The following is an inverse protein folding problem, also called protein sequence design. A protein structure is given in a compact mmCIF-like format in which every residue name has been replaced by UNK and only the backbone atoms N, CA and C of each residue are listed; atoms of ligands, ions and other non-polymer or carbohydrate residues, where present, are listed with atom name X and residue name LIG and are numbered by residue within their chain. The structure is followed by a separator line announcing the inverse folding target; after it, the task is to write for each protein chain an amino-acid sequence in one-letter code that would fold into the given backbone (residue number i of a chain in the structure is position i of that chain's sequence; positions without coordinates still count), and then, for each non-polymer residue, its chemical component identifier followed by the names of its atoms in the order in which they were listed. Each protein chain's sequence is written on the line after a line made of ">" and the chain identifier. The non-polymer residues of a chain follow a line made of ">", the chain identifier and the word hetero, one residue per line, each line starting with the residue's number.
data_IF_150736054243
#
_entry.id   IF_150736054243
#
_cell.length_a   1.000
_cell.length_b   1.000
_cell.length_c   1.000
_cell.angle_alpha   90.00
_cell.angle_beta   90.00
_cell.angle_gamma   90.00
#
_symmetry.space_group_name_H-M   'P 1'
#
loop_
_entity.id
_entity.type
_entity.pdbx_description
1 polymer ?
#
# COMPACT_ATOMS: atom_id res chain seq x y z
N UNK A 1 -8.93 32.87 -68.91
CA UNK A 1 -8.52 31.73 -68.91
C UNK A 1 -7.28 32.23 -67.87
N UNK A 2 -7.71 32.02 -66.68
CA UNK A 2 -6.74 32.24 -65.41
C UNK A 2 -6.24 31.03 -64.52
N UNK A 3 -5.33 30.44 -64.54
CA UNK A 3 -4.48 29.44 -64.01
C UNK A 3 -4.39 29.87 -62.36
N UNK A 4 -5.19 29.51 -61.48
CA UNK A 4 -5.07 29.70 -60.26
C UNK A 4 -4.14 28.69 -59.57
N UNK A 5 -2.52 29.33 -58.90
CA UNK A 5 -1.58 28.06 -58.88
C UNK A 5 -2.11 28.42 -57.33
N UNK A 6 -2.40 27.06 -56.68
CA UNK A 6 -2.74 26.85 -55.50
C UNK A 6 -1.60 26.27 -54.65
N UNK A 7 -0.47 27.22 -53.97
CA UNK A 7 0.52 27.22 -53.41
C UNK A 7 -0.10 26.27 -52.20
N UNK A 8 0.27 24.85 -52.14
CA UNK A 8 -0.27 24.40 -50.97
C UNK A 8 1.15 24.02 -49.62
N UNK A 9 1.01 25.50 -48.70
CA UNK A 9 1.94 25.42 -47.40
C UNK A 9 2.10 24.21 -47.03
N UNK A 10 2.72 23.06 -47.09
CA UNK A 10 3.27 22.05 -45.88
C UNK A 10 3.48 22.50 -44.77
N UNK A 11 2.06 23.09 -43.88
CA UNK A 11 2.30 22.94 -42.82
C UNK A 11 3.13 22.25 -41.78
N UNK A 12 4.13 22.37 -41.52
CA UNK A 12 5.09 21.36 -40.61
C UNK A 12 4.40 21.37 -39.34
N UNK A 13 4.02 20.02 -39.25
CA UNK A 13 2.87 19.59 -38.14
C UNK A 13 4.12 18.63 -37.43
N UNK A 14 4.36 19.69 -36.33
CA UNK A 14 4.97 19.63 -35.02
C UNK A 14 4.07 18.38 -34.54
N UNK A 15 5.00 17.02 -34.67
CA UNK A 15 4.44 16.42 -34.48
C UNK A 15 4.30 16.43 -32.74
N UNK A 16 2.69 16.62 -32.65
CA UNK A 16 2.33 16.85 -31.35
C UNK A 16 2.61 15.07 -30.46
N UNK A 17 3.70 14.91 -29.43
CA UNK A 17 3.84 14.13 -29.03
C UNK A 17 2.91 13.49 -28.47
N UNK A 18 2.78 12.14 -28.85
CA UNK A 18 1.24 11.72 -28.78
C UNK A 18 1.06 10.97 -27.14
N UNK A 19 -0.21 11.78 -26.80
CA UNK A 19 0.31 11.79 -25.70
C UNK A 19 -0.07 10.18 -25.08
N UNK A 20 0.06 9.86 -23.86
CA UNK A 20 -0.26 8.54 -23.14
C UNK A 20 -1.49 8.90 -22.76
N UNK A 21 -1.80 7.06 -22.93
CA UNK A 21 -3.24 6.83 -22.78
C UNK A 21 -3.97 6.93 -20.77
N UNK A 22 -2.89 7.15 -20.11
CA UNK A 22 -2.98 7.57 -18.93
C UNK A 22 -1.59 8.93 -18.36
N UNK A 23 -2.52 9.69 -17.74
CA UNK A 23 -1.34 10.97 -17.21
C UNK A 23 -1.05 10.93 -15.89
N UNK A 24 -2.06 9.79 -15.46
CA UNK A 24 -1.05 9.88 -13.93
C UNK A 24 -0.92 8.00 -13.70
N UNK A 25 0.14 7.46 -12.80
CA UNK A 25 0.36 6.42 -12.13
C UNK A 25 0.18 5.70 -11.10
N UNK A 26 -0.56 5.36 -10.57
CA UNK A 26 -0.66 4.94 -8.84
C UNK A 26 -0.20 3.63 -8.63
N UNK A 27 0.88 3.44 -8.00
CA UNK A 27 1.79 2.54 -7.78
C UNK A 27 1.49 2.05 -6.23
N UNK A 28 1.28 1.08 -5.85
CA UNK A 28 1.07 -0.06 -5.12
C UNK A 28 1.50 -1.74 -4.52
N UNK A 29 3.25 -1.38 -4.54
CA UNK A 29 3.96 -2.67 -4.36
C UNK A 29 4.98 -2.32 -3.32
N UNK A 30 4.16 -2.96 -2.13
CA UNK A 30 4.48 -3.61 -0.95
C UNK A 30 5.79 -4.04 -0.88
N UNK A 31 7.07 -3.19 -0.40
CA UNK A 31 8.49 -3.80 0.03
C UNK A 31 9.16 -4.35 -1.58
N UNK A 32 8.75 -3.50 -2.47
CA UNK A 32 9.22 -3.53 -4.51
C UNK A 32 9.97 -2.17 -4.33
N UNK A 33 11.00 -2.26 -5.03
CA UNK A 33 11.36 -0.83 -5.49
C UNK A 33 10.81 -0.43 -6.59
N UNK A 34 9.69 0.69 -6.47
CA UNK A 34 8.92 0.75 -7.63
C UNK A 34 10.05 2.13 -8.82
N UNK A 35 10.92 1.81 -8.40
CA UNK A 35 11.87 2.63 -9.78
C UNK A 35 11.82 2.45 -11.25
N UNK A 36 11.77 1.02 -11.34
CA UNK A 36 11.35 0.48 -13.07
C UNK A 36 10.22 1.42 -13.52
N UNK A 37 8.58 1.14 -12.58
CA UNK A 37 7.44 2.02 -12.89
C UNK A 37 7.92 3.38 -13.27
N UNK A 38 8.42 3.81 -12.41
CA UNK A 38 8.77 5.29 -12.60
C UNK A 38 9.65 6.08 -13.73
N UNK A 39 10.49 5.06 -13.84
CA UNK A 39 10.89 5.17 -15.51
C UNK A 39 10.26 5.28 -16.15
N UNK A 40 9.56 4.68 -16.51
CA UNK A 40 8.17 4.16 -17.68
C UNK A 40 7.51 5.29 -17.78
N UNK A 41 6.69 5.77 -16.33
CA UNK A 41 6.24 7.09 -16.01
C UNK A 41 6.36 8.36 -16.73
N UNK A 42 8.27 8.03 -15.80
CA UNK A 42 8.79 9.90 -16.60
C UNK A 42 9.04 9.91 -18.02
N UNK A 43 9.33 8.41 -18.93
CA UNK A 43 9.75 8.31 -20.12
C UNK A 43 8.70 8.87 -21.04
N UNK A 44 7.39 8.51 -20.61
CA UNK A 44 6.03 8.40 -21.15
C UNK A 44 5.26 9.91 -20.90
N UNK A 45 6.05 10.42 -19.80
CA UNK A 45 5.29 11.97 -19.74
C UNK A 45 4.23 11.74 -18.83
N UNK A 46 4.15 10.74 -18.00
CA UNK A 46 3.08 10.48 -16.78
C UNK A 46 3.05 11.04 -15.58
N UNK A 47 2.54 11.44 -15.03
CA UNK A 47 3.18 11.87 -13.21
C UNK A 47 2.42 10.47 -12.41
N UNK A 48 3.47 10.34 -11.43
CA UNK A 48 3.13 9.24 -10.50
C UNK A 48 3.49 9.24 -9.15
N UNK A 49 2.27 8.89 -8.12
CA UNK A 49 2.41 8.30 -6.61
C UNK A 49 2.41 7.12 -6.63
N UNK A 50 3.68 6.93 -5.81
CA UNK A 50 3.67 5.81 -5.14
C UNK A 50 2.84 5.94 -3.67
N UNK A 51 1.77 5.07 -3.75
CA UNK A 51 1.18 4.63 -2.85
C UNK A 51 1.45 3.72 -1.62
N UNK A 52 2.87 2.62 -2.24
CA UNK A 52 3.24 1.68 -1.54
C UNK A 52 3.96 1.46 -0.01
N UNK A 53 2.75 1.07 1.05
CA UNK A 53 3.56 0.98 2.09
C UNK A 53 4.81 1.08 2.18
N UNK A 54 5.45 1.74 2.68
CA UNK A 54 6.85 2.24 3.24
C UNK A 54 6.92 1.82 4.48
N UNK A 55 8.16 0.77 5.10
CA UNK A 55 8.27 0.31 6.27
C UNK A 55 8.65 1.49 6.84
N UNK A 56 7.08 1.77 8.09
CA UNK A 56 7.06 2.73 8.77
C UNK A 56 7.68 2.06 9.81
N UNK A 57 8.92 3.24 9.60
CA UNK A 57 10.11 3.41 10.86
C UNK A 57 9.14 3.28 11.77
N UNK A 58 9.70 1.41 12.87
CA UNK A 58 8.74 1.50 13.70
C UNK A 58 8.97 2.40 14.80
N UNK A 59 7.88 2.92 15.56
CA UNK A 59 7.98 3.99 16.67
C UNK A 59 9.23 3.42 17.70
N UNK A 60 10.17 4.24 17.31
CA UNK A 60 11.36 4.17 18.50
C UNK A 60 11.20 4.38 19.62
N UNK A 61 11.40 3.68 20.94
CA UNK A 61 10.97 3.63 22.06
C UNK A 61 12.53 4.07 22.68
N UNK A 62 13.15 3.30 22.11
CA UNK A 62 14.85 3.30 22.52
C UNK A 62 14.83 4.69 23.61
N UNK A 63 14.74 5.95 22.49
CA UNK A 63 14.89 7.28 22.86
C UNK A 63 14.54 7.75 24.33
N UNK A 64 13.14 7.13 24.12
CA UNK A 64 12.72 7.52 25.55
C UNK A 64 13.04 7.22 26.46
N UNK A 65 13.37 5.83 26.58
CA UNK A 65 13.91 4.53 27.59
C UNK A 65 15.38 5.31 27.88
N UNK A 66 16.38 5.67 27.04
CA UNK A 66 17.40 6.27 27.35
C UNK A 66 17.26 7.63 28.14
N UNK A 67 16.27 8.59 27.56
CA UNK A 67 15.62 9.67 27.94
C UNK A 67 15.44 9.61 29.79
N UNK A 68 14.60 8.41 29.74
CA UNK A 68 14.06 8.68 30.69
C UNK A 68 15.21 8.08 32.00
N UNK A 69 16.16 7.19 31.49
CA UNK A 69 17.23 6.75 32.46
C UNK A 69 18.44 7.74 32.39
N UNK A 70 18.29 8.80 31.89
CA UNK A 70 19.41 9.48 32.21
C UNK A 70 18.54 10.87 32.98
N UNK A 71 17.41 11.01 32.85
CA UNK A 71 17.20 12.32 34.11
C UNK A 71 16.75 11.44 34.86
N UNK A 72 16.64 10.22 35.45
CA UNK A 72 17.08 9.47 36.88
C UNK A 72 18.47 9.68 37.26
N UNK A 73 19.72 9.33 36.44
CA UNK A 73 20.84 9.61 36.94
C UNK A 73 20.92 11.12 36.95
N UNK A 74 20.67 11.83 36.81
CA UNK A 74 20.68 13.31 36.74
C UNK A 74 19.73 14.05 37.77
N UNK A 75 19.05 13.09 38.51
CA UNK A 75 18.03 13.34 39.87
C UNK A 75 17.16 14.30 39.23
N UNK A 76 16.43 14.31 37.95
CA UNK A 76 15.52 14.59 36.85
C UNK A 76 14.48 14.55 36.99
N UNK A 77 13.89 13.56 38.10
CA UNK A 77 12.88 12.63 38.93
C UNK A 77 11.43 12.98 37.77
N UNK A 78 11.18 13.80 37.64
CA UNK A 78 9.53 14.35 36.89
C UNK A 78 9.93 14.21 35.71
N UNK A 79 11.42 14.47 34.93
CA UNK A 79 11.37 14.35 33.58
C UNK A 79 11.42 12.41 33.48
N UNK A 80 12.29 12.12 34.49
CA UNK A 80 12.64 10.59 34.06
C UNK A 80 10.64 9.90 34.29
N UNK A 81 10.01 10.17 35.00
CA UNK A 81 8.85 9.88 35.25
C UNK A 81 7.74 9.49 34.07
N UNK A 82 8.73 11.11 33.03
CA UNK A 82 7.34 11.50 31.84
C UNK A 82 7.54 10.64 30.88
N UNK A 83 9.19 10.36 30.93
CA UNK A 83 9.81 9.58 29.81
C UNK A 83 9.66 8.06 29.80
N UNK A 84 9.82 7.63 31.13
CA UNK A 84 9.27 6.41 31.09
C UNK A 84 7.97 5.96 30.90
N UNK A 85 6.94 6.27 31.67
CA UNK A 85 5.71 6.34 31.27
C UNK A 85 5.60 6.40 29.90
N UNK A 86 5.94 7.41 29.05
CA UNK A 86 5.58 7.61 27.65
C UNK A 86 6.45 6.57 26.86
N UNK A 87 7.09 5.42 27.53
CA UNK A 87 8.41 4.62 26.90
C UNK A 87 7.15 3.23 27.13
N UNK A 88 6.56 2.78 28.44
CA UNK A 88 5.73 2.05 28.67
C UNK A 88 4.35 2.38 27.86
N UNK A 89 3.54 3.33 27.52
CA UNK A 89 2.08 3.34 26.74
C UNK A 89 2.96 3.16 25.38
N UNK A 90 3.85 3.58 24.93
CA UNK A 90 4.31 2.69 23.28
C UNK A 90 4.61 1.30 23.65
N UNK A 91 5.33 0.58 24.76
CA UNK A 91 5.32 -0.27 24.77
C UNK A 91 4.64 -1.40 24.37
N UNK A 92 3.28 -1.01 25.32
CA UNK A 92 1.89 -1.82 25.37
C UNK A 92 1.10 -1.79 23.83
N UNK A 93 1.19 -0.67 23.57
CA UNK A 93 0.68 -0.17 21.88
C UNK A 93 1.06 -0.79 20.96
N UNK A 94 2.99 -1.36 21.14
CA UNK A 94 3.17 -1.68 20.12
C UNK A 94 4.04 -3.08 20.25
N UNK A 95 3.85 -3.79 21.75
CA UNK A 95 4.38 -5.23 21.81
C UNK A 95 6.09 -5.15 22.05
N UNK A 96 6.64 -3.71 22.64
CA UNK A 96 7.92 -2.98 22.56
C UNK A 96 8.66 -3.23 21.65
N UNK A 97 7.97 -2.75 20.67
CA UNK A 97 8.85 -2.17 19.40
C UNK A 97 10.18 -1.64 19.03
N UNK A 98 10.93 -2.06 18.74
CA UNK A 98 12.60 -1.84 18.28
C UNK A 98 12.90 -2.08 20.16
N UNK A 99 12.59 -2.69 21.05
CA UNK A 99 13.37 -2.77 22.89
C UNK A 99 13.73 -4.29 22.51
N UNK A 100 15.28 -4.12 23.21
CA UNK A 100 15.67 -5.32 23.52
C UNK A 100 15.05 -5.97 24.84
N UNK A 101 15.18 -7.72 25.27
CA UNK A 101 14.84 -7.53 26.75
C UNK A 101 15.42 -6.89 27.78
N UNK A 102 16.35 -6.31 27.79
CA UNK A 102 16.66 -5.34 28.77
C UNK A 102 16.58 -3.84 28.72
N UNK A 103 16.43 -3.25 27.69
CA UNK A 103 15.84 -1.98 27.59
C UNK A 103 14.36 -1.96 27.80
N UNK A 104 13.45 -3.24 27.45
CA UNK A 104 12.34 -3.51 27.80
C UNK A 104 12.08 -3.62 29.41
N UNK A 105 12.80 -4.15 29.86
CA UNK A 105 12.72 -4.45 31.63
C UNK A 105 12.91 -3.10 32.77
N UNK A 106 14.37 -2.51 32.00
CA UNK A 106 14.88 -1.10 32.33
C UNK A 106 13.67 -0.05 32.24
N UNK A 107 12.69 0.14 31.36
CA UNK A 107 11.74 0.37 31.71
C UNK A 107 11.02 0.60 32.68
N UNK A 108 10.45 -0.53 33.20
CA UNK A 108 9.98 -1.19 34.87
C UNK A 108 10.90 -1.12 36.24
N UNK A 109 12.01 -1.37 35.42
CA UNK A 109 13.21 -1.04 36.74
C UNK A 109 13.58 0.43 37.08
N UNK A 110 14.03 0.92 36.59
CA UNK A 110 13.58 2.69 36.88
C UNK A 110 12.21 3.19 37.32
N UNK A 111 11.43 3.08 36.68
CA UNK A 111 10.04 3.35 37.49
C UNK A 111 10.16 3.08 38.53
N UNK A 112 10.57 1.77 38.85
CA UNK A 112 10.50 1.30 40.34
C UNK A 112 11.39 1.67 41.52
N UNK A 113 12.08 2.39 40.98
CA UNK A 113 13.47 3.32 41.85
C UNK A 113 12.72 4.50 41.71
N UNK A 114 12.06 5.21 40.88
CA UNK A 114 11.80 6.70 41.30
C UNK A 114 10.58 6.29 42.22
N UNK A 115 9.76 5.37 42.18
CA UNK A 115 8.43 4.98 43.20
C UNK A 115 9.02 4.43 44.42
N UNK A 116 10.54 4.17 44.83
CA UNK A 116 11.18 4.08 45.75
C UNK A 116 11.76 5.13 46.32
N UNK A 117 11.99 6.49 45.41
CA UNK A 117 12.66 7.67 46.21
C UNK A 117 11.24 8.03 46.85
N UNK A 118 10.06 8.61 45.60
CA UNK A 118 8.71 8.70 46.13
C UNK A 118 8.19 7.82 47.48
N UNK A 119 8.93 7.22 48.30
CA UNK A 119 8.09 6.52 49.74
C UNK A 119 6.78 5.56 48.61
N UNK A 120 6.80 4.99 47.72
CA UNK A 120 5.53 4.19 46.97
C UNK A 120 6.15 2.41 46.84
N UNK A 121 6.56 2.38 48.08
CA UNK A 121 6.90 0.66 47.89
C UNK A 121 6.21 -0.49 47.24
N UNK A 122 5.03 -0.04 47.71
CA UNK A 122 4.08 -1.18 46.94
C UNK A 122 3.89 -1.12 45.48
N UNK A 123 4.02 -0.11 44.59
CA UNK A 123 3.83 0.48 42.93
C UNK A 123 5.48 0.01 42.72
N UNK A 124 6.17 0.38 43.43
CA UNK A 124 8.00 -0.18 43.04
C UNK A 124 7.92 -1.60 43.06
N UNK A 125 7.38 -2.27 43.74
CA UNK A 125 7.32 -3.74 44.42
C UNK A 125 6.97 -4.33 43.04
N UNK A 126 5.65 -3.74 41.89
CA UNK A 126 5.03 -4.47 40.94
C UNK A 126 5.79 -4.44 40.07
N UNK A 127 6.51 -3.29 39.37
CA UNK A 127 6.86 -2.71 38.78
C UNK A 127 8.45 -3.43 38.35
N UNK A 128 8.93 -3.68 39.80
CA UNK A 128 10.41 -4.89 39.67
C UNK A 128 9.75 -6.00 39.61
N UNK A 129 8.64 -6.79 39.94
CA UNK A 129 8.13 -7.70 39.55
C UNK A 129 7.73 -8.33 37.83
N UNK A 130 7.49 -7.35 37.11
CA UNK A 130 7.36 -6.65 35.81
C UNK A 130 8.93 -6.78 34.73
N UNK A 131 9.75 -6.20 35.65
CA UNK A 131 10.83 -6.30 34.81
C UNK A 131 11.76 -7.63 35.01
N UNK A 132 11.48 -7.96 36.05
CA UNK A 132 11.85 -9.36 36.77
C UNK A 132 11.33 -10.76 35.76
N UNK A 133 9.62 -10.35 35.36
CA UNK A 133 9.38 -11.38 34.35
C UNK A 133 9.79 -11.28 33.18
N UNK A 134 10.31 -9.46 32.59
CA UNK A 134 10.89 -9.75 31.76
C UNK A 134 12.60 -10.11 31.10
N UNK A 135 13.08 -10.12 32.25
CA UNK A 135 14.68 -10.42 31.84
C UNK A 135 14.75 -10.83 33.50
N UNK A 136 14.49 -12.29 33.84
CA UNK A 136 14.89 -12.86 34.75
C UNK A 136 16.34 -13.25 34.97
N UNK A 137 17.55 -12.88 33.99
CA UNK A 137 18.43 -13.04 34.13
C UNK A 137 19.35 -12.08 34.67
N UNK A 138 18.52 -10.66 33.93
CA UNK A 138 19.57 -9.47 34.70
C UNK A 138 20.11 -9.52 35.88
N UNK A 139 21.26 -8.82 35.70
CA UNK A 139 22.38 -9.01 36.97
C UNK A 139 22.66 -7.60 37.33
N UNK A 140 22.40 -7.03 38.62
CA UNK A 140 22.70 -4.87 38.65
C UNK A 140 24.11 -4.75 38.87
N UNK A 141 24.28 -4.03 38.43
CA UNK A 141 26.10 -3.56 38.89
C UNK A 141 26.19 -2.86 40.06
N UNK A 142 26.65 -3.47 41.24
CA UNK A 142 27.40 -2.60 42.40
C UNK A 142 27.69 -1.54 42.77
N UNK A 143 27.90 -0.85 41.71
CA UNK A 143 29.02 0.23 41.36
C UNK A 143 27.58 1.47 41.24
N UNK A 144 26.57 0.97 40.23
CA UNK A 144 25.64 1.86 40.32
C UNK A 144 24.39 1.75 40.99
N UNK A 145 24.41 0.62 41.39
CA UNK A 145 22.95 0.19 42.33
C UNK A 145 23.22 0.18 43.58
N UNK A 146 22.24 0.95 44.63
CA UNK A 146 22.69 0.98 46.06
C UNK A 146 22.60 -0.66 47.00
N UNK A 147 22.64 -1.34 47.80
CA UNK A 147 22.53 -2.75 47.94
C UNK A 147 21.03 -3.05 48.46
N UNK A 148 20.31 -1.77 48.54
CA UNK A 148 18.87 -2.11 49.38
C UNK A 148 17.89 -2.57 47.79
N UNK A 149 18.37 -1.82 46.29
CA UNK A 149 17.86 -1.82 45.48
C UNK A 149 18.06 -3.36 44.97
N UNK A 150 19.43 -3.56 44.66
CA UNK A 150 20.19 -4.83 44.42
C UNK A 150 18.88 -6.05 45.14
N UNK A 151 19.51 -6.09 46.38
CA UNK A 151 18.32 -7.05 47.41
C UNK A 151 16.96 -7.00 46.84
N UNK A 152 16.09 -5.77 46.44
CA UNK A 152 14.96 -5.94 45.99
C UNK A 152 14.76 -6.39 44.27
N UNK A 153 15.31 -6.10 44.01
CA UNK A 153 15.38 -7.23 42.58
C UNK A 153 15.66 -8.23 42.91
N UNK A 154 17.09 -8.94 43.39
CA UNK A 154 16.79 -10.32 44.14
C UNK A 154 15.27 -10.76 44.36
N UNK A 155 15.08 -10.10 45.27
CA UNK A 155 13.49 -10.97 46.09
C UNK A 155 12.43 -10.89 45.00
N UNK A 156 12.35 -10.36 43.71
CA UNK A 156 11.63 -10.04 42.93
C UNK A 156 11.52 -11.12 42.25
N UNK A 157 12.65 -11.59 41.54
CA UNK A 157 13.51 -12.28 40.83
C UNK A 157 13.46 -13.49 41.43
N UNK A 158 13.30 -13.90 42.82
CA UNK A 158 13.20 -15.31 43.70
C UNK A 158 11.56 -15.42 43.32
N UNK A 159 10.42 -14.41 43.58
CA UNK A 159 9.17 -14.35 43.92
C UNK A 159 8.96 -14.98 41.91
N UNK A 160 9.68 -14.45 40.97
CA UNK A 160 8.62 -14.87 39.64
C UNK A 160 9.54 -16.50 39.25
N UNK A 161 11.08 -16.48 39.92
CA UNK A 161 11.46 -17.57 39.47
C UNK A 161 10.51 -19.01 40.12
N UNK A 162 9.59 -18.97 41.56
CA UNK A 162 8.55 -19.69 42.08
C UNK A 162 7.01 -19.71 40.66
N UNK A 163 7.16 -18.52 40.13
CA UNK A 163 5.95 -18.37 39.14
C UNK A 163 5.63 -19.65 38.45
N UNK A 164 4.34 -20.22 38.18
CA UNK A 164 3.65 -21.40 36.90
C UNK A 164 4.69 -20.84 35.75
N UNK A 165 5.01 -21.95 35.17
CA UNK A 165 5.23 -21.54 33.40
C UNK A 165 3.89 -22.06 33.18
N UNK A 166 3.64 -20.87 32.02
CA UNK A 166 2.39 -20.77 31.71
C UNK A 166 2.55 -20.43 29.54
N UNK A 167 1.92 -21.77 29.06
CA UNK A 167 1.89 -21.87 27.78
C UNK A 167 0.95 -19.97 26.85
N UNK A 168 1.51 -19.54 26.00
CA UNK A 168 0.76 -18.77 25.49
C UNK A 168 0.62 -19.57 23.91
N UNK A 169 -0.81 -19.81 23.42
CA UNK A 169 -0.62 -19.80 21.90
C UNK A 169 -0.83 -18.90 21.13
N UNK A 170 0.03 -19.04 20.00
CA UNK A 170 -0.06 -17.70 19.38
C UNK A 170 -0.49 -18.15 17.96
N UNK A 171 -1.63 -17.71 16.77
CA UNK A 171 -1.90 -17.65 15.89
C UNK A 171 -1.52 -16.68 14.74
N UNK A 172 -0.40 -16.43 14.48
CA UNK A 172 0.81 -15.76 13.68
C UNK A 172 0.33 -16.24 12.23
N UNK A 173 0.49 -15.37 11.20
CA UNK A 173 -0.20 -15.35 10.01
C UNK A 173 1.55 -15.78 9.34
N UNK A 174 1.78 -16.75 7.97
CA UNK A 174 2.18 -17.29 7.71
C UNK A 174 3.57 -16.19 7.19
N UNK A 175 4.87 -16.30 6.90
CA UNK A 175 5.84 -15.75 7.03
C UNK A 175 6.09 -14.53 8.05
N UNK A 176 5.49 -14.26 8.68
CA UNK A 176 5.85 -12.82 9.93
C UNK A 176 6.45 -13.84 10.95
N UNK A 177 7.09 -12.76 11.70
CA UNK A 177 8.39 -13.08 12.64
C UNK A 177 7.34 -12.03 13.90
N UNK A 178 8.04 -13.43 14.77
CA UNK A 178 7.06 -13.09 16.22
C UNK A 178 8.49 -12.88 17.14
N UNK A 179 8.19 -11.39 18.01
CA UNK A 179 8.91 -11.39 19.67
C UNK A 179 8.37 -11.72 20.22
N UNK A 180 8.59 -12.08 21.15
CA UNK A 180 8.02 -12.27 23.07
C UNK A 180 9.10 -11.17 23.87
N UNK A 181 8.57 -10.60 24.53
CA UNK A 181 9.73 -9.58 25.71
C UNK A 181 10.84 -8.72 25.13
N UNK A 182 10.43 -8.58 23.63
CA UNK A 182 12.38 -7.99 23.06
C UNK A 182 13.04 -9.35 22.04
N UNK A 183 12.51 -10.61 22.42
CA UNK A 183 13.06 -11.70 21.98
C UNK A 183 12.28 -12.44 20.94
N UNK A 184 13.43 -12.41 19.58
CA UNK A 184 12.90 -12.90 18.36
C UNK A 184 11.99 -14.94 18.59
N UNK A 185 11.05 -15.02 18.47
CA UNK A 185 10.84 -16.11 18.88
C UNK A 185 10.97 -17.51 17.55
N UNK A 186 11.33 -16.27 15.93
CA UNK A 186 11.45 -17.14 14.87
C UNK A 186 10.30 -16.12 13.71
N UNK A 187 10.54 -17.12 12.62
CA UNK A 187 9.34 -16.26 11.51
C UNK A 187 8.87 -18.13 11.08
N UNK A 188 7.44 -17.75 11.05
CA UNK A 188 6.76 -18.34 10.72
C UNK A 188 6.80 -19.20 9.60
N UNK A 189 7.23 -21.04 9.55
CA UNK A 189 7.21 -21.37 8.57
C UNK A 189 5.63 -21.61 7.80
N UNK A 190 5.82 -21.68 6.57
CA UNK A 190 4.23 -21.78 6.03
C UNK A 190 3.09 -23.08 6.14
N UNK A 191 3.86 -23.97 6.94
CA UNK A 191 2.71 -24.68 6.99
C UNK A 191 2.46 -24.82 8.77
N UNK A 192 2.86 -23.87 9.67
CA UNK A 192 2.39 -23.74 11.53
C UNK A 192 1.50 -22.21 10.81
N UNK A 193 0.00 -23.08 11.70
CA UNK A 193 -0.55 -22.13 12.23
C UNK A 193 -0.71 -21.55 13.44
N UNK A 194 0.12 -22.28 14.19
CA UNK A 194 0.15 -21.52 15.44
C UNK A 194 1.84 -21.52 16.20
N UNK A 195 2.08 -20.79 16.62
CA UNK A 195 3.86 -21.07 17.88
C UNK A 195 2.91 -20.93 19.18
N UNK A 196 4.27 -21.90 19.87
CA UNK A 196 3.79 -22.12 21.45
C UNK A 196 5.35 -21.63 22.22
N UNK A 197 4.84 -20.38 23.02
CA UNK A 197 5.62 -19.76 23.79
C UNK A 197 5.14 -20.25 25.04
N UNK A 198 6.56 -20.41 25.90
CA UNK A 198 6.56 -20.61 27.37
C UNK A 198 7.13 -20.27 28.31
N UNK A 199 6.06 -19.32 28.54
CA UNK A 199 6.98 -17.95 29.85
C UNK A 199 5.97 -18.23 31.57
N UNK A 200 6.77 -17.60 32.42
CA UNK A 200 6.34 -16.93 33.92
C UNK A 200 5.26 -16.49 33.57
N UNK A 201 4.41 -17.30 34.87
CA UNK A 201 3.09 -16.03 34.50
C UNK A 201 3.13 -14.35 35.15
N UNK A 202 2.28 -13.83 34.58
CA UNK A 202 2.45 -11.79 34.39
C UNK A 202 2.60 -11.48 33.13
N UNK A 203 2.49 -10.30 32.80
CA UNK A 203 2.54 -9.75 31.88
C UNK A 203 3.43 -10.00 31.00
N UNK A 204 3.46 -9.95 29.51
CA UNK A 204 4.33 -10.35 28.34
C UNK A 204 4.12 -9.22 26.89
N UNK A 205 4.70 -8.49 26.26
CA UNK A 205 4.59 -7.73 25.15
C UNK A 205 5.32 -8.67 23.99
N UNK A 206 4.36 -9.06 23.46
CA UNK A 206 3.53 -9.52 21.98
C UNK A 206 3.93 -8.80 20.81
N UNK A 207 4.80 -8.89 19.66
CA UNK A 207 5.20 -7.96 18.72
C UNK A 207 4.64 -8.87 17.92
N UNK A 208 4.58 -8.46 16.01
CA UNK A 208 4.56 -9.34 15.02
C UNK A 208 4.51 -8.21 14.09
N UNK A 209 5.61 -8.54 12.77
CA UNK A 209 6.08 -7.97 11.77
C UNK A 209 5.87 -8.67 10.35
N UNK A 210 4.98 -8.12 9.93
CA UNK A 210 5.05 -9.12 8.78
C UNK A 210 5.47 -8.10 7.64
N UNK A 211 5.83 -8.70 6.21
CA UNK A 211 6.22 -8.22 4.87
C UNK A 211 4.84 -7.39 4.77
N UNK A 212 3.72 -7.84 4.05
CA UNK A 212 2.80 -7.67 3.81
C UNK A 212 1.54 -7.03 4.77
N UNK A 213 1.70 -6.89 5.94
CA UNK A 213 0.88 -6.28 6.82
C UNK A 213 1.52 -5.24 7.96
N UNK A 214 0.37 -4.23 8.52
CA UNK A 214 0.97 -3.28 9.40
C UNK A 214 1.52 -3.98 10.18
N UNK A 215 2.83 -3.40 11.39
CA UNK A 215 3.08 -3.79 12.45
C UNK A 215 2.40 -3.85 13.34
N UNK A 216 2.01 -4.99 14.21
CA UNK A 216 0.99 -5.18 15.04
C UNK A 216 1.94 -5.86 16.36
N UNK A 217 1.03 -5.44 17.62
CA UNK A 217 1.42 -5.72 18.99
C UNK A 217 0.59 -5.33 19.53
N UNK A 218 1.00 -5.98 21.31
CA UNK A 218 -0.29 -5.79 22.47
C UNK A 218 0.97 -6.72 23.72
N UNK A 219 0.12 -5.65 24.63
CA UNK A 219 0.65 -6.51 26.32
C UNK A 219 -0.52 -7.66 26.31
N UNK A 220 -0.01 -8.74 27.25
CA UNK A 220 -0.82 -9.93 27.68
C UNK A 220 -0.38 -9.99 28.54
N UNK A 221 -1.67 -10.29 29.52
CA UNK A 221 -0.99 -10.69 30.56
C UNK A 221 -1.39 -12.26 31.04
N UNK A 222 -0.13 -12.96 31.26
CA UNK A 222 -0.52 -14.57 31.60
C UNK A 222 -0.63 -14.94 32.58
N UNK A 223 -1.93 -15.13 32.91
CA UNK A 223 -1.97 -15.81 34.14
C UNK A 223 -2.22 -17.25 34.02
N UNK A 224 -3.06 -17.41 32.97
CA UNK A 224 -3.74 -18.64 32.57
C UNK A 224 -3.12 -19.01 30.86
N UNK A 225 -3.00 -20.70 30.80
CA UNK A 225 -2.83 -21.23 29.53
C UNK A 225 -3.89 -20.29 28.40
N UNK A 226 -3.58 -19.65 27.75
CA UNK A 226 -4.02 -19.30 25.99
C UNK A 226 -3.71 -19.00 25.12
N UNK A 227 -4.91 -18.60 24.36
CA UNK A 227 -4.70 -18.75 22.81
C UNK A 227 -5.19 -17.60 22.40
N UNK A 228 -3.89 -16.62 21.70
CA UNK A 228 -3.91 -14.82 21.07
C UNK A 228 -3.86 -15.10 19.43
N UNK A 229 -5.14 -15.06 19.21
CA UNK A 229 -4.96 -14.74 17.42
C UNK A 229 -4.49 -13.15 17.30
N UNK A 230 -3.83 -13.53 16.10
CA UNK A 230 -2.84 -12.22 15.74
C UNK A 230 -3.78 -11.43 14.23
N UNK A 231 -4.38 -10.76 14.49
CA UNK A 231 -4.89 -9.54 13.56
C UNK A 231 -4.35 -8.80 12.85
N UNK A 232 -2.66 -8.92 12.56
CA UNK A 232 -2.22 -8.00 11.76
C UNK A 232 -2.78 -8.09 10.23
N UNK A 233 -3.45 -6.41 10.29
CA UNK A 233 -4.30 -6.04 8.76
C UNK A 233 -3.24 -6.08 7.68
N UNK A 234 -3.74 -6.37 6.88
CA UNK A 234 -2.95 -6.83 5.52
C UNK A 234 -2.99 -5.07 5.05
N UNK A 235 -2.04 -4.51 4.26
CA UNK A 235 -2.06 -3.48 3.66
C UNK A 235 -2.80 -3.47 2.24
N UNK A 236 -3.82 -2.88 1.89
CA UNK A 236 -4.35 -2.87 0.85
C UNK A 236 -4.28 -1.76 0.10
N UNK A 237 -4.39 -2.36 -1.28
CA UNK A 237 -4.03 -1.14 -2.22
C UNK A 237 -5.17 0.05 -2.24
N UNK A 238 -5.19 1.34 -2.89
CA UNK A 238 -6.06 2.35 -2.85
C UNK A 238 -7.08 1.93 -3.75
N UNK A 239 -8.49 1.78 -3.37
CA UNK A 239 -9.45 1.24 -4.27
C UNK A 239 -9.94 2.35 -5.69
N UNK A 240 -10.72 1.68 -6.25
CA UNK A 240 -10.61 2.58 -7.63
C UNK A 240 -11.65 4.51 -7.20
N UNK A 241 -11.93 4.11 -5.97
CA UNK A 241 -12.63 5.50 -6.24
C UNK A 241 -11.35 6.27 -5.88
N UNK A 242 -10.70 6.16 -4.62
CA UNK A 242 -9.66 6.70 -4.07
C UNK A 242 -8.46 6.83 -5.16
N UNK A 243 -8.47 6.27 -6.32
CA UNK A 243 -7.39 6.59 -7.16
C UNK A 243 -8.11 7.39 -8.53
N UNK A 244 -9.53 7.71 -8.45
CA UNK A 244 -9.92 7.94 -9.56
C UNK A 244 -10.41 9.45 -8.89
N UNK A 245 -10.25 9.78 -7.60
CA UNK A 245 -10.48 11.16 -6.55
C UNK A 245 -8.43 11.59 -6.90
N UNK A 246 -7.75 10.64 -6.72
CA UNK A 246 -6.06 11.41 -6.53
C UNK A 246 -6.25 11.60 -8.09
N UNK A 247 -6.45 10.81 -9.33
CA UNK A 247 -6.49 11.20 -10.51
C UNK A 247 -6.90 12.97 -10.81
N UNK A 248 -8.04 13.00 -10.39
CA UNK A 248 -8.80 14.31 -10.29
C UNK A 248 -8.40 15.80 -9.39
N UNK A 249 -7.76 15.16 -8.38
CA UNK A 249 -6.82 16.01 -7.71
C UNK A 249 -5.85 16.46 -8.40
N UNK A 250 -5.05 15.64 -9.62
CA UNK A 250 -3.88 15.78 -10.04
C UNK A 250 -3.96 16.59 -11.46
N UNK A 251 -5.99 16.63 -11.92
CA UNK A 251 -6.29 17.11 -13.27
C UNK A 251 -5.90 16.12 -14.08
N UNK A 252 -5.38 14.87 -13.86
CA UNK A 252 -5.36 13.57 -14.81
C UNK A 252 -6.83 13.06 -15.57
N UNK A 253 -6.30 12.98 -16.54
CA UNK A 253 -7.58 12.09 -17.63
C UNK A 253 -8.42 10.82 -17.49
N UNK A 254 -7.10 9.97 -17.49
CA UNK A 254 -7.32 9.05 -16.91
C UNK A 254 -5.77 8.50 -15.98
N UNK A 255 -6.12 6.99 -14.97
CA UNK A 255 -5.21 6.85 -14.31
C UNK A 255 -5.17 5.26 -14.80
N UNK A 256 -3.87 5.07 -14.43
CA UNK A 256 -2.82 3.86 -14.30
C UNK A 256 -2.82 3.14 -13.02
N UNK A 257 -3.40 1.96 -12.50
CA UNK A 257 -3.21 1.74 -11.34
C UNK A 257 -2.32 0.23 -11.49
N UNK A 258 -1.10 -0.04 -10.35
CA UNK A 258 -0.10 -0.89 -10.44
C UNK A 258 -0.39 -1.36 -9.42
N UNK A 259 -0.29 -2.56 -9.26
CA UNK A 259 -0.52 -3.22 -7.82
C UNK A 259 0.29 -4.40 -7.85
N UNK A 260 0.93 -4.84 -7.38
CA UNK A 260 1.53 -6.09 -6.57
C UNK A 260 1.16 -7.22 -5.37
N UNK A 261 0.96 -8.25 -5.50
CA UNK A 261 0.73 -8.83 -5.11
C UNK A 261 1.25 -10.53 -4.80
N UNK A 262 2.45 -10.57 -3.58
CA UNK A 262 2.97 -12.13 -3.82
C UNK A 262 3.82 -11.82 -4.99
N UNK A 263 3.83 -12.56 -6.14
CA UNK A 263 3.72 -13.11 -7.46
C UNK A 263 2.81 -12.70 -8.52
N UNK A 264 2.20 -11.83 -8.58
CA UNK A 264 1.60 -11.38 -9.39
C UNK A 264 1.59 -9.98 -9.62
N UNK A 265 1.78 -8.93 -10.66
CA UNK A 265 1.45 -7.72 -10.61
C UNK A 265 0.51 -7.28 -11.91
N UNK A 266 -0.12 -6.40 -11.74
CA UNK A 266 -1.41 -5.88 -12.37
C UNK A 266 -1.30 -4.21 -12.47
N UNK A 267 -1.24 -4.01 -13.64
CA UNK A 267 -1.53 -2.87 -14.77
C UNK A 267 -2.43 -2.67 -15.05
N UNK A 268 -3.67 -1.70 -14.70
CA UNK A 268 -4.69 -1.35 -15.72
C UNK A 268 -4.98 0.21 -15.57
N UNK A 269 -5.84 0.37 -16.57
CA UNK A 269 -6.42 1.93 -16.67
C UNK A 269 -7.59 2.03 -16.52
N UNK A 270 -8.13 3.33 -15.81
CA UNK A 270 -8.94 3.40 -15.09
C UNK A 270 -9.72 4.90 -15.60
N UNK A 271 -10.34 5.17 -16.44
CA UNK A 271 -11.60 6.35 -16.80
C UNK A 271 -11.72 7.35 -15.41
N UNK A 272 -11.51 8.52 -15.45
CA UNK A 272 -12.36 9.76 -14.64
C UNK A 272 -14.08 8.93 -13.93
N UNK A 273 -14.55 7.99 -14.83
CA UNK A 273 -15.92 7.37 -14.74
C UNK A 273 -16.31 6.09 -13.97
N UNK A 274 -14.92 5.90 -13.04
CA UNK A 274 -14.44 4.38 -13.01
C UNK A 274 -14.66 3.78 -13.27
N UNK A 275 -14.33 3.57 -14.71
CA UNK A 275 -14.41 2.16 -15.73
C UNK A 275 -13.23 2.01 -16.29
N UNK A 276 -12.41 0.39 -15.87
CA UNK A 276 -11.45 0.29 -16.54
C UNK A 276 -11.57 0.07 -17.72
N UNK A 277 -10.41 0.24 -18.81
CA UNK A 277 -10.29 0.29 -19.98
C UNK A 277 -9.51 -0.73 -20.61
N UNK A 278 -8.51 -1.23 -19.87
CA UNK A 278 -7.48 -2.33 -20.30
C UNK A 278 -6.66 -3.05 -19.43
N UNK A 279 -6.27 -4.16 -18.98
CA UNK A 279 -5.26 -4.81 -17.91
C UNK A 279 -4.31 -5.32 -18.70
N UNK A 280 -2.99 -5.76 -17.92
CA UNK A 280 -1.92 -6.17 -18.42
C UNK A 280 -2.03 -6.68 -16.48
N UNK A 281 -1.51 -8.07 -17.19
CA UNK A 281 -1.30 -8.85 -15.75
C UNK A 281 0.22 -9.81 -15.81
N UNK A 282 1.36 -9.53 -15.08
CA UNK A 282 2.23 -10.59 -15.07
C UNK A 282 2.75 -10.96 -13.64
N UNK A 283 3.54 -12.59 -14.16
CA UNK A 283 4.03 -13.27 -13.42
C UNK A 283 5.47 -12.37 -12.99
N UNK A 284 5.52 -12.23 -11.89
CA UNK A 284 6.91 -11.22 -11.07
C UNK A 284 8.00 -12.59 -10.46
N UNK A 285 8.76 -13.15 -10.99
CA UNK A 285 9.62 -13.98 -10.41
C UNK A 285 9.94 -13.77 -8.79
N UNK A 286 10.58 -12.12 -8.34
CA UNK A 286 11.02 -11.75 -7.31
C UNK A 286 9.66 -10.69 -7.57
N UNK A 287 9.39 -10.43 -5.87
CA UNK A 287 9.18 -8.52 -5.45
C UNK A 287 10.07 -7.67 -5.43
N UNK A 288 11.03 -8.10 -5.92
CA UNK A 288 11.92 -7.17 -5.57
C UNK A 288 12.26 -6.48 -7.24
N UNK A 289 12.21 -6.88 -8.49
CA UNK A 289 12.24 -7.15 -10.06
C UNK A 289 11.08 -6.86 -10.17
N UNK A 290 10.64 -5.17 -10.68
CA UNK A 290 9.16 -5.13 -11.57
C UNK A 290 9.57 -4.84 -12.53
N UNK A 291 10.69 -5.33 -13.25
CA UNK A 291 10.96 -4.93 -14.66
C UNK A 291 9.91 -5.93 -15.50
N UNK A 292 9.49 -6.75 -15.40
CA UNK A 292 8.09 -7.19 -16.06
C UNK A 292 7.27 -6.67 -16.35
N UNK A 293 6.87 -5.79 -15.21
CA UNK A 293 5.42 -4.81 -14.96
C UNK A 293 5.63 -3.66 -15.45
N UNK A 294 6.85 -3.07 -15.24
CA UNK A 294 7.38 -1.87 -16.38
C UNK A 294 7.42 -2.02 -17.74
N UNK A 295 7.52 -3.32 -18.04
CA UNK A 295 7.24 -2.98 -19.61
C UNK A 295 5.57 -3.48 -19.98
N UNK A 296 5.07 -3.84 -19.11
CA UNK A 296 3.82 -4.40 -18.93
C UNK A 296 2.99 -2.61 -19.52
N UNK A 297 3.45 -2.13 -18.18
CA UNK A 297 2.49 -0.68 -17.80
C UNK A 297 3.16 0.25 -19.42
N UNK A 298 4.39 0.23 -19.72
CA UNK A 298 4.85 0.72 -21.10
C UNK A 298 3.73 0.00 -22.36
N UNK A 299 3.61 -0.36 -22.20
CA UNK A 299 2.85 -1.07 -23.46
C UNK A 299 1.23 -0.82 -23.27
N UNK A 300 0.44 -0.66 -21.81
CA UNK A 300 -0.66 0.00 -21.33
C UNK A 300 -0.98 1.73 -21.83
N UNK A 301 0.59 1.84 -21.51
CA UNK A 301 0.74 3.60 -21.53
C UNK A 301 0.49 4.06 -23.05
N UNK A 302 1.19 2.99 -23.83
CA UNK A 302 1.59 3.36 -25.10
C UNK A 302 0.74 4.24 -25.68
N UNK A 303 0.83 4.69 -26.55
CA UNK A 303 -0.53 5.99 -26.97
C UNK A 303 -1.10 4.77 -28.27
N UNK A 304 -2.85 4.63 -28.28
CA UNK A 304 -3.24 4.16 -29.36
C UNK A 304 -2.86 5.11 -30.39
N UNK A 305 -2.21 3.81 -31.59
CA UNK A 305 -2.02 4.36 -32.40
C UNK A 305 -3.55 4.33 -33.39
N UNK A 306 -4.51 5.33 -33.06
CA UNK A 306 -5.50 5.64 -34.25
C UNK A 306 -4.96 5.37 -35.60
N UNK A 307 -5.07 4.20 -35.95
CA UNK A 307 -5.52 3.46 -37.28
C UNK A 307 -6.38 4.65 -38.31
N UNK A 308 -4.97 5.19 -38.92
CA UNK A 308 -5.09 6.54 -39.79
C UNK A 308 -6.52 5.76 -40.31
N UNK A 309 -7.31 7.17 -40.41
CA UNK A 309 -9.18 7.05 -40.78
C UNK A 309 -9.05 6.54 -42.17
N UNK A 310 -8.41 6.63 -43.24
CA UNK A 310 -8.03 6.30 -44.30
C UNK A 310 -7.44 5.15 -44.40
N UNK A 311 -6.94 3.85 -43.33
CA UNK A 311 -6.92 2.33 -43.40
C UNK A 311 -7.94 1.67 -43.16
N UNK A 312 -9.48 2.36 -42.34
CA UNK A 312 -10.73 1.73 -42.27
C UNK A 312 -11.13 1.81 -43.53
N UNK A 313 -11.37 0.29 -44.03
CA UNK A 313 -12.43 0.06 -44.93
C UNK A 313 -13.46 0.61 -45.14
N UNK A 314 -14.47 0.61 -44.18
CA UNK A 314 -15.25 1.63 -43.94
C UNK A 314 -15.31 2.97 -44.87
N UNK A 315 -14.20 4.04 -44.37
CA UNK A 315 -14.21 5.00 -45.12
C UNK A 315 -13.86 5.43 -46.61
N UNK A 316 -13.03 3.79 -46.77
CA UNK A 316 -13.41 4.06 -48.59
C UNK A 316 -14.87 3.62 -49.19
N UNK A 317 -15.28 2.59 -48.34
CA UNK A 317 -16.65 2.68 -48.81
C UNK A 317 -17.71 3.79 -48.65
N UNK A 318 -17.34 4.62 -47.55
CA UNK A 318 -18.27 5.72 -47.90
C UNK A 318 -17.92 6.70 -48.44
N UNK A 319 -16.58 6.95 -48.80
CA UNK A 319 -16.13 7.81 -49.85
C UNK A 319 -16.21 7.25 -51.36
N UNK A 320 -16.41 5.66 -51.62
CA UNK A 320 -16.93 5.23 -52.61
C UNK A 320 -17.82 5.71 -53.16
N UNK A 321 -18.94 5.46 -51.87
CA UNK A 321 -20.75 5.52 -51.93
C UNK A 321 -21.07 6.74 -52.14
N UNK A 322 -20.54 7.80 -51.47
CA UNK A 322 -20.84 9.38 -51.72
C UNK A 322 -20.12 9.58 -53.31
N UNK A 323 -19.16 9.24 -53.64
CA UNK A 323 -18.79 9.62 -54.83
C UNK A 323 -19.63 8.84 -56.27
N UNK A 324 -20.16 8.00 -55.53
CA UNK A 324 -21.25 7.17 -57.02
C UNK A 324 -22.18 7.92 -56.59
N UNK A 325 -22.93 8.61 -55.42
CA UNK A 325 -24.20 9.05 -55.24
C UNK A 325 -23.61 10.66 -55.86
N UNK A 326 -22.95 10.96 -55.85
CA UNK A 326 -22.56 11.85 -56.61
C UNK A 326 -22.55 12.26 -58.24
N UNK A 327 -22.23 10.92 -58.65
CA UNK A 327 -22.41 10.65 -60.00
C UNK A 327 -24.06 10.30 -60.11
N UNK A 328 -24.87 9.38 -60.19
CA UNK A 328 -25.93 8.89 -60.16
C UNK A 328 -27.12 9.78 -60.04
N UNK A 329 -26.73 10.64 -58.62
CA UNK A 329 -28.00 11.66 -59.00
C UNK A 329 -28.12 12.43 -59.94
N UNK A 330 -27.02 13.55 -60.35
CA UNK A 330 -27.15 14.35 -61.36
C UNK A 330 -28.22 13.56 -62.91
N UNK A 331 -27.76 12.14 -62.98
CA UNK A 331 -27.94 11.54 -64.38
C UNK A 331 -29.18 11.11 -64.31
N UNK A 332 -29.52 10.77 -62.94
CA UNK A 332 -31.01 9.99 -62.80
C UNK A 332 -31.63 11.41 -62.58
N UNK A 333 -31.86 12.36 -62.38
CA UNK A 333 -32.34 13.63 -62.52
C UNK A 333 -32.50 14.31 -63.57
N UNK A 334 -31.63 13.83 -64.80
CA UNK A 334 -31.26 14.37 -66.34
C UNK A 334 -32.44 13.51 -66.95
N UNK A 335 -32.17 12.21 -66.42
CA UNK A 335 -33.06 11.13 -67.51
C UNK A 335 -35.22 11.03 -66.73
N UNK A 336 -35.15 11.66 -65.32
CA UNK A 336 -36.12 11.63 -65.60
C UNK A 336 -37.01 13.31 -65.99
N UNK A 337 -36.24 13.93 -66.18
CA UNK A 337 -36.46 15.71 -66.52
C UNK A 337 -37.00 14.93 -68.41
N UNK A 338 -36.09 14.62 -69.02
CA UNK A 338 -36.65 14.24 -70.23
C UNK A 338 -37.74 13.02 -70.66
N UNK A 339 -38.03 12.62 -69.74
CA UNK A 339 -39.19 11.29 -69.39
C UNK A 339 -40.76 12.34 -69.17
N UNK A 340 -41.03 13.46 -69.33
CA UNK A 340 -42.12 14.56 -68.79
C UNK A 340 -42.40 14.73 -70.12
N UNK A 341 -41.63 14.72 -71.09
CA UNK A 341 -41.97 15.42 -72.94
C UNK A 341 -42.66 14.53 -73.44
N UNK A 342 -42.59 13.36 -73.08
CA UNK A 342 -44.02 12.39 -73.76
C UNK A 342 -45.02 11.64 -73.57
N UNK A 343 -45.91 12.65 -72.77
CA UNK A 343 -47.18 12.57 -72.67
C UNK A 343 -48.01 12.92 -73.96
N UNK A 344 -47.61 12.37 -74.94
CA UNK A 344 -48.86 12.43 -76.32
C UNK A 344 -50.11 12.40 -75.67
N UNK A 345 -51.41 12.98 -75.82
CA UNK A 345 -52.10 12.72 -75.48
C UNK A 345 -52.49 11.99 -76.01
N UNK A 346 -53.09 10.14 -75.60
CA UNK A 346 -54.08 9.28 -76.15
C UNK A 346 -55.16 9.93 -75.50
N UNK A 347 -56.19 11.05 -76.21
CA UNK A 347 -57.74 11.06 -75.52
C UNK A 347 -58.39 9.78 -75.74
N UNK A 348 -58.41 9.17 -74.59
CA UNK A 348 -59.70 8.07 -74.56
C UNK A 348 -60.77 8.43 -74.30
N UNK A 349 -61.56 8.15 -75.79
CA UNK A 349 -62.85 8.96 -76.30
C UNK A 349 -64.09 7.64 -75.96
N UNK A 350 -64.66 7.81 -74.43
CA UNK A 350 -65.31 7.36 -73.85
C UNK A 350 -66.85 7.72 -74.09
N UNK A 351 -67.19 6.88 -74.54
CA UNK A 351 -68.88 6.49 -74.92
C UNK A 351 -69.65 6.40 -73.57
N UNK A 352 -70.80 7.57 -74.21
CA UNK A 352 -71.69 7.69 -73.07
C UNK A 352 -72.71 6.55 -73.05
N UNK A 353 -73.09 5.49 -72.10
CA UNK A 353 -73.84 4.81 -72.27
C UNK A 353 -74.82 5.21 -71.30
N UNK A 354 -76.50 5.79 -71.70
CA UNK A 354 -77.79 6.15 -70.87
C UNK A 354 -77.44 5.09 -69.75
#
# INVERSE_FOLDING_TARGET
>A
MRLVVLLVVALGSSAAAARPTADLVIVWAPNASSAPIAAVARDLGAAMIDRSPRDVAPVSIAPLVTAGVEAYDTLRFDDAARALERARDAADRTGGATLDPVQLADIFLYRALLDLQLSLPDTAWDDLIVAATINPTRVLDPARFPPRVIAMVERARAVVAERPIVTLELDVPTGCTLWVDGIATGTVAPVATSISYHGRSGPHWVRVTCRDRAPWGVRVDLTTPRRLAIEAMPYQPPDDAEAVIQARAATARAVAIVEVRGTTGIARIVGLDGRERDRRSVTIASSTDLTPLADALRSLLAPQLVRPWYRARWVWMAGAAALTAAILIPITVGITRDGEASSLGVALDVPEFR
#
